data_IF_002689150386
#
_entry.id   IF_002689150386
#
_cell.length_a   1.000
_cell.length_b   1.000
_cell.length_c   1.000
_cell.angle_alpha   90.00
_cell.angle_beta   90.00
_cell.angle_gamma   90.00
#
_symmetry.space_group_name_H-M   'P 1'
#
loop_
_entity.id
_entity.type
_entity.pdbx_description
1 polymer ?
#
# COMPACT_ATOMS: atom_id res chain seq x y z
N UNK A 1 13.26 -0.98 15.33
CA UNK A 1 12.53 -1.82 14.20
C UNK A 1 12.74 -2.82 14.84
N UNK A 2 12.11 -3.46 15.44
CA UNK A 2 12.05 -5.42 15.78
C UNK A 2 12.05 -6.17 14.70
N UNK A 3 12.02 -7.89 15.64
CA UNK A 3 11.93 -8.67 14.16
C UNK A 3 10.97 -8.78 12.97
N UNK A 4 9.76 -8.51 13.53
CA UNK A 4 8.73 -7.84 12.34
C UNK A 4 8.86 -7.47 11.45
N UNK A 5 9.79 -6.32 11.69
CA UNK A 5 10.16 -5.71 9.93
C UNK A 5 10.98 -6.07 9.27
N UNK A 6 11.71 -7.18 9.65
CA UNK A 6 12.80 -7.98 9.32
C UNK A 6 12.16 -8.97 8.30
N UNK A 7 11.18 -9.71 8.96
CA UNK A 7 10.72 -10.64 8.41
C UNK A 7 9.41 -10.00 7.29
N UNK A 8 8.95 -8.81 7.29
CA UNK A 8 8.46 -8.00 6.50
C UNK A 8 9.14 -8.13 5.04
N UNK A 9 10.74 -7.51 5.37
CA UNK A 9 11.55 -7.49 3.89
C UNK A 9 11.92 -8.65 3.42
N UNK A 10 12.55 -9.35 4.12
CA UNK A 10 12.63 -10.74 4.09
C UNK A 10 11.44 -11.66 3.28
N UNK A 11 9.94 -11.67 3.69
CA UNK A 11 9.19 -12.56 2.87
C UNK A 11 9.25 -13.50 3.93
N UNK A 12 9.26 -13.70 5.17
CA UNK A 12 8.82 -14.81 5.81
C UNK A 12 7.84 -15.00 6.69
N UNK A 13 6.48 -14.84 5.89
CA UNK A 13 5.20 -14.81 6.79
C UNK A 13 5.22 -15.82 7.82
N UNK A 14 5.52 -17.05 7.83
CA UNK A 14 5.23 -17.76 8.99
C UNK A 14 5.37 -17.11 10.04
N UNK A 15 7.07 -16.75 10.18
CA UNK A 15 7.64 -16.46 11.32
C UNK A 15 6.94 -15.19 11.62
N UNK A 16 6.65 -14.25 10.82
CA UNK A 16 6.37 -12.98 11.14
C UNK A 16 5.03 -13.41 11.84
N UNK A 17 3.78 -13.90 11.13
CA UNK A 17 3.00 -13.85 11.75
C UNK A 17 2.91 -14.98 13.39
N UNK A 18 4.01 -15.78 13.47
CA UNK A 18 4.10 -16.63 14.57
C UNK A 18 4.53 -15.61 15.85
N UNK A 19 5.24 -14.51 15.23
CA UNK A 19 6.08 -13.42 16.01
C UNK A 19 4.93 -12.37 16.91
N UNK A 20 3.91 -12.13 15.80
CA UNK A 20 2.75 -11.37 16.02
C UNK A 20 1.83 -11.88 17.00
N UNK A 21 1.80 -13.21 16.91
CA UNK A 21 0.98 -14.01 17.56
C UNK A 21 1.60 -14.10 19.31
N UNK A 22 2.57 -14.48 19.26
CA UNK A 22 3.68 -14.46 20.60
C UNK A 22 3.28 -13.64 21.42
N UNK A 23 3.37 -11.92 20.47
CA UNK A 23 3.40 -10.76 21.19
C UNK A 23 2.46 -10.46 21.97
N UNK A 24 1.19 -11.30 21.42
CA UNK A 24 0.05 -11.21 22.35
C UNK A 24 -0.05 -12.20 23.20
N UNK A 25 -0.41 -13.22 23.03
CA UNK A 25 -0.80 -14.67 23.77
C UNK A 25 0.39 -14.98 24.54
N UNK A 26 1.95 -15.22 24.39
CA UNK A 26 2.73 -15.63 25.30
C UNK A 26 2.81 -14.16 26.25
N UNK A 27 3.77 -13.20 25.26
CA UNK A 27 4.10 -12.10 25.94
C UNK A 27 3.11 -11.23 27.34
N UNK A 28 1.88 -11.26 26.34
CA UNK A 28 0.73 -10.47 26.92
C UNK A 28 0.93 -8.62 26.20
N UNK A 29 1.94 -8.52 25.29
CA UNK A 29 2.08 -7.19 24.88
C UNK A 29 1.53 -6.31 23.80
N UNK A 30 0.45 -5.38 23.81
CA UNK A 30 -0.51 -5.18 23.03
C UNK A 30 0.56 -4.14 21.83
N UNK A 31 0.40 -4.91 20.52
CA UNK A 31 0.80 -4.39 19.33
C UNK A 31 0.72 -3.00 18.88
N UNK A 32 1.55 -1.98 18.52
CA UNK A 32 1.49 -1.07 18.06
C UNK A 32 1.45 -0.61 16.49
N UNK A 33 0.75 0.34 16.71
CA UNK A 33 0.50 0.81 14.68
C UNK A 33 1.68 0.29 14.03
N UNK A 34 2.79 0.37 14.59
CA UNK A 34 4.26 -0.02 13.80
C UNK A 34 4.06 -1.62 13.32
N UNK A 35 3.66 -2.33 14.49
CA UNK A 35 3.37 -3.99 14.27
C UNK A 35 2.33 -3.87 13.02
N UNK A 36 1.11 -3.31 13.28
CA UNK A 36 0.57 -3.82 12.44
C UNK A 36 0.59 -2.97 10.99
N UNK A 37 1.33 -2.47 10.80
CA UNK A 37 1.73 -1.62 9.85
C UNK A 37 2.99 -2.80 8.67
N UNK A 38 3.75 -3.50 10.16
CA UNK A 38 4.36 -4.39 8.99
C UNK A 38 4.09 -5.55 8.87
N UNK A 39 2.73 -6.04 9.51
CA UNK A 39 1.52 -7.22 9.44
C UNK A 39 0.92 -6.84 7.92
N UNK A 40 0.90 -5.81 7.63
CA UNK A 40 0.06 -5.19 6.52
C UNK A 40 1.16 -5.42 5.40
N UNK A 41 2.45 -4.80 5.49
CA UNK A 41 3.35 -4.80 4.36
C UNK A 41 4.11 -6.40 4.16
N UNK A 42 3.76 -7.15 5.29
CA UNK A 42 4.77 -8.56 4.90
C UNK A 42 3.17 -9.23 4.40
N UNK A 43 2.45 -9.17 4.16
CA UNK A 43 1.12 -9.91 3.94
C UNK A 43 0.91 -9.60 2.34
N UNK A 44 0.63 -8.14 2.12
CA UNK A 44 0.49 -7.40 1.17
C UNK A 44 1.79 -7.85 0.07
N UNK A 45 2.67 -7.72 0.49
CA UNK A 45 3.71 -8.58 -0.36
C UNK A 45 3.87 -10.27 -0.88
N UNK A 46 3.38 -11.03 0.15
CA UNK A 46 3.14 -12.42 0.08
C UNK A 46 1.83 -11.96 -0.27
N UNK A 47 1.06 -11.40 -1.00
CA UNK A 47 -0.05 -11.75 -2.15
C UNK A 47 -0.86 -12.33 -1.30
N UNK A 48 -1.33 -12.04 0.17
CA UNK A 48 -1.93 -12.23 1.20
C UNK A 48 -3.17 -11.25 1.24
N UNK A 49 -3.60 -10.72 0.55
CA UNK A 49 -4.15 -9.04 0.55
C UNK A 49 -5.52 -9.26 1.19
N UNK A 50 -6.27 -9.96 1.43
CA UNK A 50 -7.70 -10.35 2.21
C UNK A 50 -7.45 -10.46 3.66
N UNK A 51 -5.89 -10.90 4.07
CA UNK A 51 -4.86 -11.10 5.52
C UNK A 51 -4.68 -9.67 5.72
N UNK A 52 -4.08 -9.01 4.78
CA UNK A 52 -3.46 -7.56 4.58
C UNK A 52 -4.53 -6.66 4.94
N UNK A 53 -5.67 -6.47 4.93
CA UNK A 53 -6.54 -5.89 4.87
C UNK A 53 -7.37 -5.95 6.43
N UNK A 54 -7.52 -6.93 6.30
CA UNK A 54 -7.81 -7.38 7.93
C UNK A 54 -6.90 -6.48 8.99
N UNK A 55 -5.23 -6.98 8.65
CA UNK A 55 -5.09 -5.92 9.84
C UNK A 55 -4.73 -4.26 9.53
N UNK A 56 -5.19 -3.88 7.92
CA UNK A 56 -5.53 -2.32 8.10
C UNK A 56 -6.52 -2.35 8.97
N UNK A 57 -7.97 -3.26 8.91
CA UNK A 57 -9.26 -2.63 9.51
C UNK A 57 -8.69 -2.49 10.94
N UNK A 58 -7.86 -2.89 11.35
CA UNK A 58 -7.23 -2.81 13.25
C UNK A 58 -6.86 -1.75 13.57
N UNK A 59 -6.44 -0.65 12.23
CA UNK A 59 -5.67 0.40 12.98
C UNK A 59 -6.85 1.89 12.58
N UNK A 60 -6.55 2.53 13.60
CA UNK A 60 -7.28 4.08 12.97
C UNK A 60 -6.98 4.43 12.14
N UNK A 61 -8.14 4.94 11.00
CA UNK A 61 -8.45 5.55 10.05
C UNK A 61 -6.52 6.51 9.95
N UNK A 62 -6.94 7.68 10.91
CA UNK A 62 -6.04 8.32 10.97
C UNK A 62 -4.22 8.07 11.02
N UNK A 63 -3.99 6.70 11.30
CA UNK A 63 -2.85 6.10 11.52
C UNK A 63 -2.65 5.17 9.94
N UNK A 64 -3.10 5.08 9.10
CA UNK A 64 -3.35 3.78 8.15
C UNK A 64 -2.49 4.30 6.94
N UNK A 65 -2.43 5.42 7.13
CA UNK A 65 -1.94 6.19 5.90
C UNK A 65 -0.33 5.32 4.60
N UNK A 66 0.43 5.18 5.43
CA UNK A 66 1.75 4.26 5.02
C UNK A 66 1.12 2.82 4.98
N UNK A 67 0.43 2.13 5.73
CA UNK A 67 0.13 0.89 5.76
C UNK A 67 -1.27 0.56 4.61
N UNK A 68 -1.56 1.50 4.31
CA UNK A 68 -3.20 1.47 3.36
C UNK A 68 -2.29 1.86 1.33
N UNK A 69 -0.87 2.88 1.84
CA UNK A 69 -0.30 3.00 0.53
C UNK A 69 0.33 1.75 0.29
N UNK A 70 1.06 0.70 1.67
CA UNK A 70 1.34 -0.36 1.37
C UNK A 70 0.26 -1.09 0.54
N UNK A 71 -1.05 -2.09 1.26
CA UNK A 71 -2.26 -2.73 0.73
C UNK A 71 -2.36 -2.26 -0.82
N UNK A 72 -2.46 -0.87 -0.99
CA UNK A 72 -2.55 -0.13 -2.17
C UNK A 72 -1.80 -0.80 -3.12
N UNK A 73 -0.47 -0.27 -3.15
CA UNK A 73 0.91 -1.04 -4.01
C UNK A 73 1.16 -2.20 -4.47
N UNK A 74 0.40 -3.62 -3.08
CA UNK A 74 0.34 -4.56 -3.58
C UNK A 74 -0.93 -5.08 -3.84
N UNK A 75 -1.75 -4.86 -4.31
CA UNK A 75 -3.00 -5.18 -4.75
C UNK A 75 -2.75 -5.14 -6.25
N UNK A 76 -2.09 -3.59 -6.90
CA UNK A 76 -1.25 -3.54 -8.15
C UNK A 76 -0.54 -4.78 -8.43
N UNK A 77 0.42 -4.60 -7.72
CA UNK A 77 1.22 -5.84 -8.24
C UNK A 77 0.63 -7.17 -8.41
N UNK A 78 -0.04 -7.56 -7.62
CA UNK A 78 -0.77 -8.74 -7.52
C UNK A 78 -2.72 -8.89 -8.44
N UNK A 79 -2.14 -7.80 -8.85
CA UNK A 79 -3.71 -7.76 -9.85
C UNK A 79 -4.95 -7.34 -9.51
N UNK A 80 -4.66 -7.48 -7.81
CA UNK A 80 -6.38 -7.17 -7.43
C UNK A 80 -7.06 -5.99 -7.45
N UNK A 81 -7.19 -5.32 -8.68
CA UNK A 81 -7.60 -4.43 -9.20
C UNK A 81 -8.51 -3.92 -8.59
N UNK A 82 -10.19 -4.81 -8.44
CA UNK A 82 -11.42 -4.63 -7.75
C UNK A 82 -10.39 -3.41 -6.00
N UNK A 83 -10.10 -4.34 -5.17
CA UNK A 83 -9.84 -4.12 -3.98
C UNK A 83 -8.47 -2.87 -3.71
N UNK A 84 -7.99 -2.86 -5.22
CA UNK A 84 -6.81 -1.36 -5.73
C UNK A 84 -7.44 -0.43 -5.80
N UNK A 85 -8.44 -0.52 -6.20
CA UNK A 85 -9.48 0.68 -6.61
C UNK A 85 -10.09 1.00 -5.59
N UNK A 86 -10.78 0.32 -4.56
CA UNK A 86 -11.84 0.66 -3.52
C UNK A 86 -10.51 1.47 -2.22
N UNK A 87 -9.44 1.13 -2.35
CA UNK A 87 -8.28 1.37 -1.40
C UNK A 87 -7.51 2.56 -1.93
N UNK A 88 -7.35 2.54 -3.02
CA UNK A 88 -6.99 4.00 -3.80
C UNK A 88 -7.56 5.19 -3.73
N UNK A 89 -9.31 5.00 -3.72
CA UNK A 89 -9.81 6.38 -3.54
C UNK A 89 -9.59 6.45 -1.90
N UNK A 90 -9.88 5.83 -1.08
CA UNK A 90 -9.38 5.85 0.42
C UNK A 90 -7.98 6.35 0.50
N UNK A 91 -7.06 6.23 0.08
CA UNK A 91 -5.56 6.77 0.19
C UNK A 91 -5.70 7.95 -0.57
N UNK A 92 -6.34 8.65 -1.75
CA UNK A 92 -6.58 9.61 -2.14
C UNK A 92 -7.14 10.83 -1.09
N UNK A 93 -8.02 10.22 -0.44
CA UNK A 93 -8.68 11.15 0.80
C UNK A 93 -8.27 11.32 1.86
N UNK A 94 -7.20 10.41 2.29
CA UNK A 94 -6.49 10.53 3.21
C UNK A 94 -5.30 11.34 3.24
N UNK A 95 -4.70 11.42 1.94
CA UNK A 95 -3.14 11.94 2.06
C UNK A 95 -3.70 12.51 0.79
N UNK A 96 -4.60 14.10 0.56
CA UNK A 96 -4.50 14.31 -0.81
C UNK A 96 -3.61 15.15 -1.40
N UNK A 97 -2.47 15.31 -0.65
CA UNK A 97 -1.19 16.31 -0.66
C UNK A 97 0.55 15.44 -1.28
N UNK A 98 -0.34 14.15 -1.34
CA UNK A 98 0.72 12.77 -1.87
C UNK A 98 0.79 12.60 -3.48
N UNK A 99 1.81 13.39 -3.83
CA UNK A 99 1.85 13.02 -5.49
C UNK A 99 1.81 11.53 -5.95
N UNK A 100 2.64 10.74 -5.23
CA UNK A 100 2.95 9.52 -5.44
C UNK A 100 1.84 8.58 -5.40
N UNK A 101 0.71 9.13 -4.69
CA UNK A 101 -0.47 8.28 -4.19
C UNK A 101 -1.65 8.22 -5.54
N UNK A 102 -1.27 9.61 -5.94
CA UNK A 102 -2.13 9.67 -7.26
C UNK A 102 -1.76 8.90 -8.52
N UNK A 103 -0.35 8.76 -8.62
CA UNK A 103 0.62 7.64 -9.53
C UNK A 103 0.27 6.55 -9.44
N UNK A 104 0.19 5.61 -7.94
CA UNK A 104 0.54 4.94 -7.85
C UNK A 104 -1.68 4.28 -8.43
N UNK A 105 -2.64 5.15 -7.88
CA UNK A 105 -4.36 4.87 -8.08
C UNK A 105 -4.87 5.41 -9.90
N UNK A 106 -3.46 6.20 -10.19
CA UNK A 106 -3.28 6.20 -11.92
C UNK A 106 -3.13 5.08 -12.56
N UNK A 107 -1.95 4.08 -11.82
CA UNK A 107 -1.72 3.00 -12.98
C UNK A 107 -2.69 2.13 -12.13
N UNK A 108 -3.33 2.04 -11.28
CA UNK A 108 -4.42 0.44 -10.95
C UNK A 108 -5.69 1.11 -12.04
N UNK A 109 -6.02 2.07 -12.19
CA UNK A 109 -6.96 2.35 -12.95
C UNK A 109 -7.01 2.13 -14.81
N UNK A 110 -5.24 2.66 -15.03
CA UNK A 110 -4.90 1.92 -16.31
C UNK A 110 -4.53 0.19 -16.77
N UNK A 111 -4.62 -0.20 -15.73
CA UNK A 111 -3.96 -1.31 -15.50
C UNK A 111 -5.42 -2.43 -15.69
N UNK A 112 -6.17 -1.46 -15.40
CA UNK A 112 -7.86 -1.95 -15.36
C UNK A 112 -8.23 -1.65 -16.73
N UNK A 113 -7.71 -1.02 -17.43
CA UNK A 113 -8.12 -0.35 -19.15
C UNK A 113 -9.44 0.92 -18.61
N UNK A 114 -9.15 1.11 -17.66
CA UNK A 114 -10.24 2.30 -16.82
C UNK A 114 -9.29 3.81 -17.28
N UNK A 115 -9.71 3.90 -18.66
CA UNK A 115 -8.21 4.88 -19.42
C UNK A 115 -8.56 6.08 -18.82
N UNK A 116 -9.99 6.42 -18.99
CA UNK A 116 -10.91 7.89 -18.24
C UNK A 116 -10.73 8.29 -17.07
N UNK A 117 -11.06 7.03 -16.15
CA UNK A 117 -10.54 7.29 -14.61
C UNK A 117 -9.22 7.62 -14.28
N UNK A 118 -8.15 6.73 -14.98
CA UNK A 118 -6.78 7.16 -15.07
C UNK A 118 -6.11 8.24 -15.30
N UNK A 119 -7.04 8.97 -16.28
CA UNK A 119 -6.89 10.36 -16.89
C UNK A 119 -7.63 11.63 -16.05
N UNK A 120 -8.94 11.51 -15.27
CA UNK A 120 -9.32 12.20 -14.49
C UNK A 120 -8.44 12.06 -13.03
N UNK A 121 -8.03 10.98 -12.52
CA UNK A 121 -7.04 11.37 -11.49
C UNK A 121 -5.69 11.97 -11.59
N UNK A 122 -5.09 12.12 -13.01
CA UNK A 122 -3.89 12.89 -13.58
C UNK A 122 -4.67 14.47 -13.05
N UNK A 123 -5.61 14.71 -13.93
CA UNK A 123 -6.47 15.58 -13.57
C UNK A 123 -6.31 16.45 -12.39
N UNK A 124 -6.67 16.01 -11.31
CA UNK A 124 -6.96 15.87 -10.07
C UNK A 124 -6.06 16.33 -9.60
N UNK A 125 -4.31 15.82 -9.74
CA UNK A 125 -3.17 15.93 -9.18
C UNK A 125 -2.71 17.47 -9.56
N UNK A 126 -2.88 17.35 -11.02
CA UNK A 126 -2.40 18.80 -11.18
C UNK A 126 -3.25 19.74 -11.13
N UNK A 127 -4.38 19.96 -10.96
CA UNK A 127 -5.07 21.11 -10.63
C UNK A 127 -5.10 21.12 -9.14
N UNK A 128 -4.44 20.59 -8.58
CA UNK A 128 -3.62 20.55 -6.84
C UNK A 128 -2.17 21.28 -7.19
N UNK A 129 -1.80 21.49 -8.27
CA UNK A 129 -0.12 21.97 -8.12
C UNK A 129 0.88 20.49 -7.94
N UNK A 130 -0.03 19.28 -7.82
CA UNK A 130 0.91 18.50 -7.74
C UNK A 130 1.87 17.77 -8.91
N UNK A 131 3.46 18.12 -8.52
CA UNK A 131 4.59 17.14 -9.53
C UNK A 131 3.96 16.01 -9.43
N UNK A 132 3.25 15.49 -11.08
CA UNK A 132 3.14 13.63 -11.14
C UNK A 132 4.80 13.49 -11.49
N UNK A 133 5.49 12.80 -10.90
CA UNK A 133 7.11 12.02 -11.24
C UNK A 133 6.39 10.92 -12.26
N UNK A 134 5.84 10.85 -12.89
CA UNK A 134 5.55 10.32 -14.54
C UNK A 134 7.32 9.50 -13.93
N UNK A 135 7.20 7.68 -13.84
CA UNK A 135 8.14 7.51 -14.26
C UNK A 135 9.08 7.29 -15.34
N UNK A 136 9.57 8.47 -15.94
CA UNK A 136 10.15 8.00 -16.71
C UNK A 136 11.69 7.78 -16.75
N UNK A 137 12.21 6.50 -17.27
CA UNK A 137 12.87 5.95 -17.40
C UNK A 137 13.16 6.12 -18.89
N UNK A 138 13.69 7.35 -19.49
CA UNK A 138 13.78 7.61 -20.67
C UNK A 138 15.63 7.38 -20.64
N UNK A 139 15.53 5.78 -21.51
CA UNK A 139 16.77 5.88 -21.99
C UNK A 139 17.05 5.80 -23.09
N UNK A 140 17.92 7.42 -23.37
CA UNK A 140 17.87 7.61 -24.88
C UNK A 140 19.16 6.99 -25.60
N UNK A 141 18.52 5.88 -26.24
CA UNK A 141 19.29 5.71 -27.39
C UNK A 141 20.02 6.31 -28.34
N UNK A 142 21.18 6.98 -27.92
CA UNK A 142 22.00 7.81 -29.07
C UNK A 142 22.78 6.94 -29.85
N UNK A 143 22.34 7.18 -31.14
CA UNK A 143 23.16 6.61 -32.26
C UNK A 143 23.35 7.44 -33.12
#
# INVERSE_FOLDING_TARGET
MSALSSCSHAGLVDVGLNLFRMMKEEYGLLPSKEHYSCMVDLLGRAGQLDEAFDFLKCLPPALSGSALGALVAACRVHGNNEMGEALGRWLLDFDPKNSSSYGLVSNIYAESEKWNEAAHIRASAKQRGLRTTTGSSMIEIDR
#
